data_IF_592877405862
#
_entry.id   IF_592877405862
#
_cell.length_a   1.000
_cell.length_b   1.000
_cell.length_c   1.000
_cell.angle_alpha   90.00
_cell.angle_beta   90.00
_cell.angle_gamma   90.00
#
_symmetry.space_group_name_H-M   'P 1'
#
loop_
_entity.id
_entity.type
_entity.pdbx_description
1 polymer ?
#
# COMPACT_ATOMS: atom_id res chain seq x y z
N UNK A 1 22.91 -11.03 30.73
CA UNK A 1 22.77 -9.91 29.90
C UNK A 1 22.66 -8.43 30.52
N UNK A 2 22.50 -8.24 31.31
CA UNK A 2 23.02 -6.80 31.91
C UNK A 2 23.99 -6.23 31.47
N UNK A 3 25.64 -6.89 31.16
CA UNK A 3 27.17 -6.33 31.07
C UNK A 3 26.80 -6.19 29.74
N UNK A 4 26.13 -6.98 28.67
CA UNK A 4 26.59 -6.95 26.98
C UNK A 4 25.28 -5.30 26.39
N UNK A 5 24.64 -5.34 27.19
CA UNK A 5 23.65 -4.45 27.06
C UNK A 5 24.38 -2.73 27.62
N UNK A 6 25.31 -2.65 28.56
CA UNK A 6 25.79 -1.90 28.68
C UNK A 6 27.22 -1.51 28.01
N UNK A 7 27.58 -2.51 27.45
CA UNK A 7 29.28 -2.33 26.32
C UNK A 7 28.18 -2.11 25.20
N UNK A 8 26.81 -2.37 25.04
CA UNK A 8 26.79 -1.76 23.81
C UNK A 8 26.09 -0.49 23.79
N UNK A 9 25.56 -0.05 24.48
CA UNK A 9 24.93 1.78 25.02
C UNK A 9 26.58 2.22 24.89
N UNK A 10 27.40 1.63 26.13
CA UNK A 10 28.77 2.78 25.60
C UNK A 10 29.65 2.67 24.82
N UNK A 11 29.21 1.77 23.20
CA UNK A 11 30.05 1.95 22.23
C UNK A 11 29.24 2.86 21.43
N UNK A 12 27.52 2.66 21.50
CA UNK A 12 26.86 4.04 20.82
C UNK A 12 27.22 5.41 21.44
N UNK A 13 27.09 5.57 22.96
CA UNK A 13 27.60 6.66 23.42
C UNK A 13 29.03 7.49 22.69
N UNK A 14 30.09 6.32 23.10
CA UNK A 14 31.41 6.97 22.03
C UNK A 14 31.19 7.26 20.69
N UNK A 15 30.44 6.24 19.68
CA UNK A 15 30.32 6.92 18.56
C UNK A 15 29.93 7.61 18.31
N UNK A 16 28.71 8.74 19.18
CA UNK A 16 28.38 9.94 18.67
C UNK A 16 29.42 10.88 18.91
N UNK A 17 30.21 10.93 19.84
CA UNK A 17 31.26 12.12 20.01
C UNK A 17 32.18 12.03 18.80
N UNK A 18 32.33 10.89 18.61
CA UNK A 18 33.55 10.77 17.45
C UNK A 18 33.22 11.47 16.00
N UNK A 19 31.90 12.12 15.75
CA UNK A 19 31.34 12.88 14.77
C UNK A 19 31.08 14.23 14.84
N UNK A 20 31.59 14.97 16.30
CA UNK A 20 31.49 16.24 16.42
C UNK A 20 32.21 16.87 15.97
N UNK A 21 32.03 17.51 14.64
CA UNK A 21 32.59 18.34 14.30
C UNK A 21 31.82 19.87 14.67
N UNK A 22 32.40 20.90 15.23
CA UNK A 22 31.79 22.43 15.24
C UNK A 22 30.72 22.49 14.11
N UNK A 23 29.39 22.44 14.33
CA UNK A 23 28.53 22.63 13.15
C UNK A 23 28.71 24.24 13.11
N UNK A 24 29.63 24.67 12.14
CA UNK A 24 29.83 26.78 11.86
C UNK A 24 28.65 26.62 11.13
N UNK A 25 27.49 27.46 12.23
CA UNK A 25 26.30 28.14 11.85
C UNK A 25 26.37 29.43 10.82
N UNK A 26 27.63 30.05 10.97
CA UNK A 26 28.38 31.02 9.90
C UNK A 26 28.42 30.87 8.64
N UNK A 27 29.37 29.50 8.48
CA UNK A 27 29.22 28.97 6.88
C UNK A 27 27.71 28.20 6.66
N UNK A 28 27.00 27.79 7.54
CA UNK A 28 25.72 27.54 6.76
C UNK A 28 24.80 28.35 6.73
N UNK A 29 24.81 29.37 7.10
CA UNK A 29 24.05 30.75 7.14
C UNK A 29 24.14 31.60 6.02
N UNK A 30 25.69 31.39 5.64
CA UNK A 30 26.37 32.01 4.40
C UNK A 30 25.51 32.00 2.85
N UNK A 31 24.55 33.31 3.05
CA UNK A 31 23.39 33.02 1.07
C UNK A 31 24.43 32.85 0.02
N UNK A 32 25.58 33.33 0.20
CA UNK A 32 26.26 32.94 -1.07
C UNK A 32 26.61 31.46 -1.61
N UNK A 33 26.51 30.84 -0.50
CA UNK A 33 26.75 29.16 -0.60
C UNK A 33 25.81 28.45 -1.09
N UNK A 34 24.63 28.92 -1.09
CA UNK A 34 23.57 28.83 -2.03
C UNK A 34 23.01 29.53 -3.44
N UNK A 35 24.23 30.24 -3.92
CA UNK A 35 23.95 31.05 -5.37
C UNK A 35 22.96 32.46 -4.57
N UNK A 36 22.60 32.47 -3.47
CA UNK A 36 21.98 34.03 -2.67
C UNK A 36 22.33 35.00 -2.95
N UNK A 37 23.30 35.41 -3.90
CA UNK A 37 24.13 36.64 -3.65
C UNK A 37 23.54 37.73 -3.80
N UNK A 38 22.11 38.16 -4.21
CA UNK A 38 21.65 39.38 -4.76
C UNK A 38 20.31 38.90 -3.36
N UNK A 39 19.69 40.22 -3.11
CA UNK A 39 18.57 39.98 -1.98
C UNK A 39 17.28 39.82 -3.42
N UNK A 40 17.29 39.64 -4.12
CA UNK A 40 16.07 39.24 -5.10
C UNK A 40 16.08 37.99 -5.20
N UNK A 41 17.52 37.45 -5.61
CA UNK A 41 17.25 35.89 -5.30
C UNK A 41 17.12 35.03 -4.07
N UNK A 42 17.73 35.94 -2.78
CA UNK A 42 17.42 35.22 -1.43
C UNK A 42 15.54 35.72 -1.41
N UNK A 43 14.81 36.38 -1.72
CA UNK A 43 13.54 36.48 -1.80
C UNK A 43 12.55 35.43 -2.85
N UNK A 44 13.18 35.49 -4.20
CA UNK A 44 12.56 34.24 -4.61
C UNK A 44 12.88 33.05 -4.33
N UNK A 45 14.06 32.55 -3.52
CA UNK A 45 14.68 31.27 -2.87
C UNK A 45 13.42 30.91 -1.63
N UNK A 46 13.04 31.99 -0.99
CA UNK A 46 12.36 32.09 0.27
C UNK A 46 10.82 31.61 0.10
N UNK A 47 10.44 32.67 -1.42
CA UNK A 47 9.02 32.27 -1.77
C UNK A 47 8.36 31.33 -2.44
N UNK A 48 9.87 29.79 -2.98
CA UNK A 48 10.10 28.92 -3.71
C UNK A 48 10.01 27.54 -2.27
N UNK A 49 10.19 28.36 -1.63
CA UNK A 49 10.69 27.23 -0.04
C UNK A 49 9.16 27.32 0.25
N UNK A 50 8.59 28.28 0.70
CA UNK A 50 6.93 28.45 1.51
C UNK A 50 5.71 27.67 -0.05
N UNK A 51 6.46 28.30 -1.19
CA UNK A 51 5.17 27.25 -1.90
C UNK A 51 5.43 26.10 -2.55
N UNK A 52 6.91 25.60 -2.23
CA UNK A 52 6.91 23.83 -2.09
C UNK A 52 6.14 23.64 -0.92
N UNK A 53 6.49 24.33 0.33
CA UNK A 53 6.02 24.01 1.84
C UNK A 53 4.74 23.50 1.54
N UNK A 54 3.67 25.00 1.30
CA UNK A 54 2.40 24.54 0.98
C UNK A 54 1.93 23.49 -0.29
N UNK A 55 2.55 23.21 -1.19
CA UNK A 55 2.23 22.19 -1.74
C UNK A 55 2.25 20.77 -1.32
N UNK A 56 3.75 20.52 -0.04
CA UNK A 56 3.55 19.82 0.71
C UNK A 56 2.48 19.05 1.15
N UNK A 57 2.40 20.45 1.76
CA UNK A 57 1.17 20.24 3.16
C UNK A 57 -0.61 20.24 2.37
N UNK A 58 -0.63 20.28 1.36
CA UNK A 58 -1.87 19.60 0.27
C UNK A 58 -1.65 18.66 0.26
N UNK A 59 -0.51 18.51 0.03
CA UNK A 59 0.21 16.72 -0.50
C UNK A 59 -0.56 15.96 0.68
N UNK A 60 0.31 16.55 1.58
CA UNK A 60 -0.12 15.73 2.50
C UNK A 60 -1.59 15.55 3.56
N UNK A 61 -2.49 16.23 3.02
CA UNK A 61 -4.13 16.18 3.30
C UNK A 61 -4.83 15.24 2.10
N UNK A 62 -3.99 14.93 1.07
CA UNK A 62 -4.71 14.47 -0.19
C UNK A 62 -4.22 12.90 -0.36
N UNK A 63 -2.94 12.48 0.44
CA UNK A 63 -2.54 11.28 0.22
C UNK A 63 -3.29 10.16 0.99
N UNK A 64 -3.15 9.12 0.42
CA UNK A 64 -3.55 8.20 1.19
C UNK A 64 -2.71 7.44 2.03
N UNK A 65 -3.19 6.95 3.18
CA UNK A 65 -2.31 6.27 4.10
C UNK A 65 -1.98 4.55 3.60
N UNK A 66 -0.83 4.33 3.08
CA UNK A 66 -0.66 2.65 2.27
C UNK A 66 -0.92 1.13 3.85
N UNK A 67 -0.91 2.13 4.95
CA UNK A 67 -0.94 1.20 6.90
C UNK A 67 -2.67 1.19 6.33
N UNK A 68 -3.36 2.29 6.13
CA UNK A 68 -4.96 2.20 6.51
C UNK A 68 -5.47 1.32 5.32
N UNK A 69 -4.77 1.17 3.68
CA UNK A 69 -5.47 0.08 2.72
C UNK A 69 -4.89 -0.93 2.63
N UNK A 70 -3.82 -1.40 3.29
CA UNK A 70 -3.38 -2.49 3.04
C UNK A 70 -4.59 -3.21 4.88
N UNK A 71 -4.69 -2.57 5.52
CA UNK A 71 -5.81 -3.16 6.92
C UNK A 71 -7.33 -3.12 6.36
N UNK A 72 -7.64 -2.61 5.45
CA UNK A 72 -8.56 -2.66 4.47
C UNK A 72 -8.77 -4.13 3.98
N UNK A 73 -7.53 -4.28 2.94
CA UNK A 73 -7.37 -5.12 1.84
C UNK A 73 -7.37 -6.56 2.51
N UNK A 74 -6.74 -6.53 3.98
CA UNK A 74 -6.98 -7.79 4.50
C UNK A 74 -7.92 -7.84 4.92
N UNK A 75 -9.02 -7.09 5.51
CA UNK A 75 -10.66 -7.53 5.66
C UNK A 75 -11.14 -8.30 4.93
N UNK A 76 -11.29 -6.96 3.85
CA UNK A 76 -11.74 -7.71 2.45
C UNK A 76 -11.14 -7.74 1.59
N UNK A 77 -10.81 -8.16 0.50
CA UNK A 77 -9.97 -8.26 -0.71
C UNK A 77 -10.17 -7.30 -1.66
N UNK A 78 -9.58 -6.32 -2.60
CA UNK A 78 -9.66 -5.08 -3.23
C UNK A 78 -10.54 -4.20 -2.47
N UNK A 79 -10.49 -4.24 -1.09
CA UNK A 79 -11.08 -2.94 -0.58
C UNK A 79 -9.74 -1.92 -0.61
N UNK A 80 -8.96 -2.06 -0.52
CA UNK A 80 -7.53 -1.63 -0.27
C UNK A 80 -7.60 -0.55 -1.48
N UNK A 81 -7.64 -1.35 -3.25
CA UNK A 81 -7.70 -1.45 -4.47
C UNK A 81 -9.01 -0.39 -4.64
N UNK A 82 -10.04 -0.28 -4.40
CA UNK A 82 -11.57 0.86 -4.33
C UNK A 82 -10.89 1.90 -3.31
N UNK A 83 -10.13 1.79 -2.54
CA UNK A 83 -9.85 3.48 -1.29
C UNK A 83 -9.03 4.06 -2.61
N UNK A 84 -8.18 2.97 -2.96
CA UNK A 84 -6.94 3.86 -4.00
C UNK A 84 -7.50 4.18 -5.55
N UNK A 85 -8.63 3.90 -5.55
CA UNK A 85 -9.47 4.72 -6.95
C UNK A 85 -9.45 3.46 -7.87
N UNK A 86 -8.36 2.32 -7.88
CA UNK A 86 -8.49 1.11 -8.52
C UNK A 86 -9.57 0.30 -8.85
N UNK A 87 -10.91 0.67 -9.57
CA UNK A 87 -11.91 0.28 -8.91
C UNK A 87 -11.97 -1.13 -9.95
N UNK A 88 -11.57 -1.01 -11.07
CA UNK A 88 -11.38 -2.44 -11.95
C UNK A 88 -10.71 -2.98 -11.11
N UNK A 89 -9.78 -3.00 -10.75
CA UNK A 89 -8.90 -3.97 -10.72
C UNK A 89 -9.22 -5.06 -8.69
N UNK A 90 -9.79 -3.87 -7.97
CA UNK A 90 -10.66 -3.97 -6.78
C UNK A 90 -11.64 -4.75 -7.03
N UNK A 91 -12.52 -5.19 -8.45
CA UNK A 91 -13.81 -6.10 -8.94
C UNK A 91 -13.00 -7.26 -9.51
N UNK A 92 -11.85 -7.52 -10.11
CA UNK A 92 -11.31 -8.54 -10.82
C UNK A 92 -10.93 -9.37 -9.51
N UNK A 93 -10.22 -9.00 -7.96
CA UNK A 93 -9.57 -9.89 -7.60
C UNK A 93 -10.39 -10.01 -6.37
N UNK A 94 -11.47 -9.51 -6.17
CA UNK A 94 -12.57 -9.51 -5.23
C UNK A 94 -13.57 -10.72 -6.39
N UNK A 95 -13.93 -10.44 -6.84
CA UNK A 95 -14.57 -11.90 -8.19
C UNK A 95 -13.91 -12.89 -8.20
N UNK A 96 -12.69 -13.29 -8.20
CA UNK A 96 -11.66 -14.29 -7.55
C UNK A 96 -11.69 -14.61 -6.84
N UNK A 97 -11.87 -14.19 -5.48
CA UNK A 97 -11.65 -14.73 -4.25
C UNK A 97 -12.73 -15.02 -3.99
N UNK A 98 -14.27 -14.81 -4.67
CA UNK A 98 -15.56 -14.98 -4.12
C UNK A 98 -15.37 -16.61 -4.96
N UNK A 99 -14.95 -16.51 -5.88
CA UNK A 99 -14.95 -17.84 -6.93
C UNK A 99 -14.30 -18.83 -5.98
N UNK A 100 -13.01 -18.54 -5.42
CA UNK A 100 -12.17 -19.61 -5.03
C UNK A 100 -12.75 -19.82 -3.96
N UNK A 101 -13.34 -19.13 -2.67
CA UNK A 101 -13.79 -19.09 -1.34
C UNK A 101 -15.49 -20.07 -1.89
N UNK A 102 -16.34 -19.40 -3.15
CA UNK A 102 -17.23 -20.14 -3.26
C UNK A 102 -16.75 -21.62 -3.31
N UNK A 103 -16.03 -21.95 -4.01
CA UNK A 103 -15.74 -23.28 -4.78
C UNK A 103 -15.12 -24.09 -3.24
N UNK A 104 -14.50 -23.80 -2.94
CA UNK A 104 -13.71 -24.19 -1.63
C UNK A 104 -15.22 -24.78 -0.70
N UNK A 105 -16.28 -23.71 -0.29
CA UNK A 105 -17.36 -23.95 0.58
C UNK A 105 -18.06 -25.66 -0.24
N UNK A 106 -18.30 -25.08 -1.38
CA UNK A 106 -19.22 -25.76 -2.40
C UNK A 106 -18.58 -27.49 -1.86
N UNK A 107 -17.37 -27.79 -2.00
CA UNK A 107 -16.82 -28.82 -2.52
C UNK A 107 -16.38 -29.53 -1.02
N UNK A 108 -16.19 -28.55 0.15
CA UNK A 108 -16.20 -28.86 1.55
C UNK A 108 -17.42 -29.55 1.79
N UNK A 109 -18.63 -29.03 1.73
CA UNK A 109 -19.92 -29.28 1.68
C UNK A 109 -20.02 -30.56 1.07
N UNK A 110 -19.78 -30.99 -0.31
CA UNK A 110 -20.24 -32.36 -0.64
C UNK A 110 -19.34 -33.04 -0.28
N UNK A 111 -17.65 -32.92 -0.02
CA UNK A 111 -16.99 -34.01 1.11
C UNK A 111 -17.84 -34.33 2.02
N UNK A 112 -18.35 -33.54 3.03
CA UNK A 112 -18.96 -33.81 3.90
C UNK A 112 -20.45 -34.80 3.79
N UNK A 113 -20.66 -34.23 3.05
CA UNK A 113 -22.48 -35.48 2.41
C UNK A 113 -22.06 -36.70 2.15
N UNK A 114 -21.06 -36.51 1.42
CA UNK A 114 -20.28 -38.24 1.43
C UNK A 114 -19.81 -38.98 1.91
N UNK A 115 -18.49 -38.27 2.80
CA UNK A 115 -18.40 -38.71 4.25
C UNK A 115 -19.47 -38.98 5.27
N UNK A 116 -20.52 -38.80 5.25
CA UNK A 116 -21.70 -38.84 6.12
C UNK A 116 -22.34 -40.42 5.46
N UNK A 117 -21.89 -40.35 4.36
CA UNK A 117 -22.51 -41.60 3.42
C UNK A 117 -21.69 -42.30 3.90
N UNK A 118 -20.79 -42.68 3.63
CA UNK A 118 -19.39 -43.61 4.07
C UNK A 118 -19.94 -43.81 5.36
N UNK A 119 -20.17 -43.18 6.46
CA UNK A 119 -20.37 -43.51 7.91
C UNK A 119 -21.50 -44.42 8.57
N UNK A 120 -22.46 -44.53 7.22
CA UNK A 120 -23.51 -45.00 7.41
C UNK A 120 -23.68 -46.15 6.57
N UNK A 121 -22.83 -46.51 5.17
CA UNK A 121 -22.79 -47.32 4.70
C UNK A 121 -22.34 -49.06 5.16
N UNK A 122 -23.01 -50.26 4.94
CA UNK A 122 -22.93 -51.17 5.80
C UNK A 122 -22.13 -51.90 4.35
N UNK A 123 -22.10 -52.08 2.93
CA UNK A 123 -21.67 -53.06 2.11
C UNK A 123 -20.18 -52.29 1.86
N UNK A 124 -19.25 -53.55 1.59
CA UNK A 124 -17.56 -52.59 1.44
C UNK A 124 -17.70 -51.83 0.30
N UNK A 125 -18.41 -52.21 -0.90
CA UNK A 125 -18.24 -51.64 -2.20
C UNK A 125 -18.55 -50.02 -1.89
N UNK A 126 -19.97 -49.97 -1.00
CA UNK A 126 -20.51 -48.18 -0.89
C UNK A 126 -19.33 -47.92 0.16
N UNK A 127 -18.84 -48.78 0.96
CA UNK A 127 -17.58 -47.98 2.07
C UNK A 127 -17.11 -46.99 1.25
N UNK A 128 -16.27 -48.01 0.22
CA UNK A 128 -14.65 -47.73 -0.67
C UNK A 128 -15.27 -46.51 -1.53
N UNK A 129 -16.64 -46.65 -1.59
CA UNK A 129 -16.82 -45.63 -2.76
C UNK A 129 -17.15 -43.87 -2.27
N UNK A 130 -17.63 -44.26 -1.13
CA UNK A 130 -18.06 -43.21 -0.51
C UNK A 130 -16.96 -42.46 0.26
N UNK A 131 -16.05 -43.02 0.37
CA UNK A 131 -14.72 -42.76 1.13
C UNK A 131 -14.02 -41.91 -0.13
N UNK A 132 -13.59 -42.49 -1.03
CA UNK A 132 -13.14 -42.12 -2.03
C UNK A 132 -13.68 -40.56 -2.58
N UNK A 133 -15.12 -40.87 -2.96
CA UNK A 133 -15.96 -39.29 -3.51
C UNK A 133 -15.29 -38.23 -2.52
N UNK A 134 -15.24 -38.40 -1.10
CA UNK A 134 -15.24 -37.86 -0.18
C UNK A 134 -13.99 -37.13 0.20
N UNK A 135 -12.67 -37.92 0.15
CA UNK A 135 -11.58 -37.28 -0.11
C UNK A 135 -11.51 -36.89 -1.08
N UNK A 136 -11.74 -36.69 -2.79
CA UNK A 136 -11.71 -36.62 -3.88
C UNK A 136 -12.42 -34.73 -3.75
N UNK A 137 -13.65 -34.87 -3.09
CA UNK A 137 -14.11 -33.51 -3.18
C UNK A 137 -13.40 -32.42 -2.24
N UNK A 138 -12.93 -33.27 -0.56
CA UNK A 138 -12.23 -32.43 0.28
C UNK A 138 -10.62 -31.79 -0.66
N UNK A 139 -9.89 -32.74 -1.25
CA UNK A 139 -9.19 -32.32 -1.42
C UNK A 139 -9.16 -31.13 -2.81
N UNK A 140 -10.39 -31.52 -3.48
CA UNK A 140 -10.79 -29.92 -4.60
C UNK A 140 -10.75 -29.00 -3.30
N UNK A 141 -11.42 -28.82 -2.72
CA UNK A 141 -11.88 -27.54 -1.53
C UNK A 141 -10.24 -27.33 -0.92
N UNK A 142 -9.11 -27.78 -0.61
CA UNK A 142 -8.49 -27.56 0.03
C UNK A 142 -7.19 -26.80 -1.43
N UNK A 143 -7.66 -27.66 -2.39
CA UNK A 143 -7.02 -26.53 -3.97
C UNK A 143 -7.59 -25.33 -4.12
N UNK A 144 -8.66 -25.30 -4.06
CA UNK A 144 -9.14 -23.85 -3.88
C UNK A 144 -9.18 -23.03 -2.63
N UNK A 145 -9.30 -23.47 -1.52
CA UNK A 145 -8.89 -22.64 -0.43
C UNK A 145 -7.32 -21.95 -0.71
N UNK A 146 -6.53 -23.03 -0.94
CA UNK A 146 -5.05 -22.84 -1.04
C UNK A 146 -4.65 -21.37 -1.99
N UNK A 147 -5.51 -21.47 -3.31
CA UNK A 147 -5.78 -20.32 -3.63
C UNK A 147 -6.11 -19.37 -3.63
N UNK A 148 -7.16 -19.40 -3.14
CA UNK A 148 -8.08 -18.49 -2.27
C UNK A 148 -6.87 -17.45 -1.42
N UNK A 149 -6.08 -17.82 -0.58
CA UNK A 149 -5.23 -17.80 0.22
C UNK A 149 -4.09 -16.87 -0.47
N UNK A 150 -3.90 -17.46 -1.53
CA UNK A 150 -2.79 -17.08 -2.40
C UNK A 150 -2.93 -15.78 -3.02
N UNK A 151 -4.49 -15.13 -3.75
CA UNK A 151 -4.95 -14.91 -4.36
C UNK A 151 -4.91 -13.63 -3.31
N UNK A 152 -5.59 -13.36 -1.70
CA UNK A 152 -5.91 -12.53 -0.54
C UNK A 152 -4.62 -12.13 -0.78
N UNK A 153 -3.13 -12.84 -0.07
CA UNK A 153 -1.95 -12.29 0.07
C UNK A 153 -1.51 -11.33 -1.08
N UNK A 154 -1.67 -11.60 -2.70
CA UNK A 154 -1.58 -10.82 -3.08
C UNK A 154 -2.53 -9.74 -3.31
N UNK A 155 -3.57 -9.55 -2.47
CA UNK A 155 -4.38 -8.57 -3.02
C UNK A 155 -4.03 -7.40 -1.92
N UNK A 156 -3.37 -7.92 -0.74
CA UNK A 156 -2.55 -7.02 0.54
C UNK A 156 -1.61 -6.62 -0.16
N UNK A 157 -0.74 -7.40 -0.53
CA UNK A 157 0.84 -6.32 -1.44
C UNK A 157 0.76 -5.87 -2.63
N UNK A 158 -0.39 -6.09 -3.35
CA UNK A 158 -0.86 -5.03 -4.76
C UNK A 158 -1.68 -4.06 -4.22
N UNK A 159 -2.16 -4.27 -2.55
CA UNK A 159 -2.88 -2.41 -2.34
C UNK A 159 -1.85 -1.70 -1.90
N UNK A 160 -0.37 -1.81 -1.99
CA UNK A 160 0.55 -1.14 -1.80
C UNK A 160 0.85 -0.10 -2.93
N UNK A 161 1.18 -1.06 -4.20
CA UNK A 161 1.39 -0.33 -5.42
C UNK A 161 0.17 0.50 -5.62
N UNK A 162 -1.02 -0.12 -5.52
CA UNK A 162 -2.79 1.06 -5.98
C UNK A 162 -2.27 2.15 -4.87
N UNK A 163 -1.86 1.85 -3.83
CA UNK A 163 -1.86 3.16 -3.01
C UNK A 163 -0.61 4.15 -3.33
N UNK A 164 0.65 3.90 -4.02
CA UNK A 164 1.49 4.55 -4.15
C UNK A 164 1.52 4.95 -5.53
N UNK A 165 0.46 4.73 -6.06
CA UNK A 165 -0.04 4.67 -7.96
C UNK A 165 -0.82 6.55 -7.26
N UNK A 166 -1.43 5.62 -6.49
CA UNK A 166 -2.49 7.33 -6.51
C UNK A 166 -1.69 8.34 -5.45
N UNK A 167 -1.17 8.02 -4.71
CA UNK A 167 -0.19 9.14 -3.96
C UNK A 167 0.62 10.13 -4.82
N UNK A 168 0.98 9.46 -6.17
CA UNK A 168 2.10 9.46 -6.58
C UNK A 168 0.94 10.38 -8.19
N UNK A 169 -0.15 10.34 -7.95
CA UNK A 169 -1.20 10.85 -9.37
C UNK A 169 -1.39 12.20 -8.23
N UNK A 170 -1.65 12.06 -7.26
CA UNK A 170 -2.54 13.22 -6.25
C UNK A 170 -1.05 14.34 -6.36
N UNK A 171 -0.01 13.62 -6.10
CA UNK A 171 1.17 14.48 -6.28
C UNK A 171 1.44 15.71 -7.47
N UNK A 172 1.03 14.73 -8.64
CA UNK A 172 1.30 15.43 -9.98
C UNK A 172 0.59 16.27 -10.39
N UNK A 173 -0.82 15.81 -10.14
CA UNK A 173 -1.94 17.09 -10.23
C UNK A 173 -1.68 18.02 -9.47
N UNK A 174 -1.02 18.22 -8.22
CA UNK A 174 -0.69 19.47 -7.21
C UNK A 174 -0.01 20.05 -8.05
N UNK A 175 0.93 19.54 -8.54
CA UNK A 175 1.67 19.97 -9.24
C UNK A 175 2.08 20.87 -10.69
N UNK A 176 1.26 20.07 -11.68
CA UNK A 176 0.59 20.19 -12.48
C UNK A 176 -0.38 21.78 -12.49
N UNK A 177 -1.42 21.92 -11.46
CA UNK A 177 -1.98 23.01 -10.95
C UNK A 177 -1.44 24.37 -10.56
N UNK A 178 -0.14 24.01 -10.14
CA UNK A 178 0.81 24.72 -9.58
C UNK A 178 1.44 25.52 -10.63
N UNK A 179 1.78 25.11 -11.87
CA UNK A 179 2.13 25.07 -12.74
C UNK A 179 1.41 25.60 -13.95
N UNK A 180 0.27 25.43 -13.89
CA UNK A 180 -0.97 25.58 -14.97
C UNK A 180 -1.56 26.76 -14.48
N UNK A 181 -1.46 27.27 -12.91
CA UNK A 181 -2.42 28.36 -12.68
C UNK A 181 -1.79 29.94 -13.19
N UNK A 182 -0.72 30.41 -13.78
CA UNK A 182 0.10 30.86 -14.51
C UNK A 182 -0.89 31.13 -16.04
N UNK A 183 -1.81 29.67 -16.46
CA UNK A 183 -2.47 29.80 -17.98
C UNK A 183 -3.71 29.19 -18.03
N UNK A 184 -4.98 30.61 -18.02
CA UNK A 184 -6.04 30.28 -17.81
C UNK A 184 -6.71 30.33 -18.92
N UNK A 185 -7.90 29.26 -19.66
CA UNK A 185 -8.01 29.44 -20.65
C UNK A 185 -9.34 29.32 -20.63
N UNK A 186 -10.13 30.43 -20.89
CA UNK A 186 -11.78 30.91 -20.29
C UNK A 186 -12.07 31.33 -21.89
N UNK A 187 -13.65 31.31 -21.77
CA UNK A 187 -14.47 31.18 -22.93
C UNK A 187 -14.41 32.51 -23.20
N UNK A 188 -14.15 33.66 -22.78
CA UNK A 188 -13.25 35.24 -23.17
C UNK A 188 -12.28 35.68 -23.22
N UNK A 189 -11.04 34.37 -23.32
CA UNK A 189 -9.86 34.87 -23.56
C UNK A 189 -8.79 34.05 -22.97
N UNK A 190 -7.52 34.65 -23.10
CA UNK A 190 -6.15 33.86 -22.19
C UNK A 190 -6.08 34.55 -21.24
N UNK A 191 -5.91 34.30 -20.49
CA UNK A 191 -5.02 35.04 -19.33
C UNK A 191 -4.28 33.96 -18.62
N UNK A 192 -3.35 35.44 -18.59
CA UNK A 192 -1.93 34.87 -18.01
C UNK A 192 -1.66 35.65 -17.08
N UNK A 193 -1.39 35.30 -15.59
CA UNK A 193 -1.21 35.37 -14.32
C UNK A 193 0.31 35.07 -13.87
N UNK A 194 1.25 36.22 -13.85
CA UNK A 194 2.47 36.14 -13.33
C UNK A 194 2.53 36.10 -11.76
#
# INVERSE_FOLDING_TARGET
>A
MKLKVLIVITIVALGFNLYSNDFDIKKFSDPEKYGWDSPEKLHNARNDLYNRQKLLQIYELKKQSITANLIKSAFAPGWGHFSAGEYTKGQVLLGLELIFLGTTYYYHDSAMEKYDKYKKATYITDINQFYEDANDSYFISQIFFSLGVTVWIYTIYDSINSTETYNDKVWNEIRQQYYTKGFSINPTGFTWRF
#
